data_IF_271913345556
#
_entry.id   IF_271913345556
#
_cell.length_a   1.000
_cell.length_b   1.000
_cell.length_c   1.000
_cell.angle_alpha   90.00
_cell.angle_beta   90.00
_cell.angle_gamma   90.00
#
_symmetry.space_group_name_H-M   'P 1'
#
loop_
_entity.id
_entity.type
_entity.pdbx_description
1 polymer ?
#
# COMPACT_ATOMS: atom_id res chain seq x y z
N UNK A 1 8.85 14.54 12.04
CA UNK A 1 8.48 13.50 11.55
C UNK A 1 6.79 14.16 11.37
N UNK A 2 6.69 13.77 9.87
CA UNK A 2 4.88 14.19 9.62
C UNK A 2 4.19 13.63 10.95
N UNK A 3 2.97 13.84 10.35
CA UNK A 3 2.11 12.89 10.64
C UNK A 3 1.85 11.62 9.82
N UNK A 4 1.41 10.10 10.35
CA UNK A 4 1.80 9.10 9.78
C UNK A 4 0.85 9.40 8.49
N UNK A 5 -0.23 9.41 9.00
CA UNK A 5 -1.81 9.69 8.43
C UNK A 5 -1.17 10.14 7.15
N UNK A 6 -1.14 11.26 7.07
CA UNK A 6 -0.64 12.22 6.16
C UNK A 6 0.57 11.31 4.84
N UNK A 7 1.63 10.58 5.46
CA UNK A 7 2.38 9.55 4.73
C UNK A 7 1.73 8.59 4.10
N UNK A 8 0.91 7.68 4.71
CA UNK A 8 0.34 6.59 4.06
C UNK A 8 -0.86 7.59 3.43
N UNK A 9 -1.57 8.25 3.37
CA UNK A 9 -2.11 8.81 2.32
C UNK A 9 -1.51 9.49 1.63
N UNK A 10 -0.19 10.08 1.23
CA UNK A 10 0.61 10.74 0.34
C UNK A 10 1.01 9.59 -0.60
N UNK A 11 1.58 8.10 -0.28
CA UNK A 11 1.87 7.35 -0.82
C UNK A 11 1.07 6.61 -1.56
N UNK A 12 -0.57 6.53 -0.76
CA UNK A 12 -1.74 5.85 -1.40
C UNK A 12 -2.18 6.54 -2.81
N UNK A 13 -2.18 8.07 -2.80
CA UNK A 13 -2.29 9.01 -3.59
C UNK A 13 -1.43 8.89 -4.97
N UNK A 14 -0.07 9.46 -4.27
CA UNK A 14 1.17 8.53 -5.34
C UNK A 14 0.78 7.14 -6.19
N UNK A 15 0.52 6.13 -5.56
CA UNK A 15 0.54 4.77 -6.29
C UNK A 15 -0.36 4.60 -6.92
N UNK A 16 -1.86 5.56 -6.71
CA UNK A 16 -3.06 5.76 -7.40
C UNK A 16 -2.98 6.34 -8.59
N UNK A 17 -2.31 7.25 -8.59
CA UNK A 17 -2.34 8.02 -9.36
C UNK A 17 -1.26 7.47 -10.65
N UNK A 18 -0.20 6.93 -10.65
CA UNK A 18 0.48 6.17 -11.44
C UNK A 18 0.20 5.11 -11.98
N UNK A 19 -0.48 3.98 -11.15
CA UNK A 19 -1.28 3.00 -12.00
C UNK A 19 -2.93 2.96 -11.96
N UNK A 20 -3.27 4.17 -12.01
CA UNK A 20 -4.22 3.89 -12.72
C UNK A 20 -4.34 3.42 -14.01
N UNK A 21 -3.43 4.06 -14.72
CA UNK A 21 -3.83 4.09 -16.47
C UNK A 21 -3.72 2.62 -16.83
N UNK A 22 -2.42 2.03 -15.97
CA UNK A 22 -2.13 1.00 -16.11
C UNK A 22 -3.14 -0.34 -15.99
N UNK A 23 -3.98 -0.09 -14.47
CA UNK A 23 -5.00 -0.59 -13.84
C UNK A 23 -6.07 -0.53 -14.86
N UNK A 24 -6.66 0.80 -15.54
CA UNK A 24 -7.29 0.60 -16.08
C UNK A 24 -7.33 0.53 -18.19
N UNK A 25 -6.45 -0.17 -18.01
CA UNK A 25 -5.96 -0.67 -19.81
C UNK A 25 -5.69 -2.20 -19.76
N UNK A 26 -5.61 -2.56 -18.38
CA UNK A 26 -5.35 -4.12 -18.12
C UNK A 26 -6.42 -5.11 -18.19
N UNK A 27 -6.13 -5.54 -19.37
CA UNK A 27 -7.11 -6.80 -19.52
C UNK A 27 -7.18 -8.41 -19.11
N UNK A 28 -6.18 -8.25 -17.88
CA UNK A 28 -6.03 -9.06 -17.17
C UNK A 28 -7.35 -9.42 -16.21
N UNK A 29 -7.07 -11.02 -15.79
CA UNK A 29 -8.58 -11.53 -14.76
C UNK A 29 -9.01 -10.03 -13.83
N UNK A 30 -8.36 -9.46 -12.90
CA UNK A 30 -8.99 -7.97 -12.23
C UNK A 30 -8.42 -7.16 -12.71
N UNK A 31 -8.22 -6.77 -13.71
CA UNK A 31 -8.09 -5.35 -14.62
C UNK A 31 -9.08 -4.92 -14.82
N UNK A 32 -8.87 -3.43 -15.05
CA UNK A 32 -10.15 -2.58 -14.98
C UNK A 32 -10.93 -2.50 -16.39
N UNK A 33 -10.33 -3.22 -17.70
CA UNK A 33 -10.93 -3.53 -19.14
C UNK A 33 -11.26 -5.16 -18.50
N UNK A 34 -11.21 -5.71 -17.61
CA UNK A 34 -12.18 -7.49 -17.11
C UNK A 34 -13.40 -7.19 -16.94
N UNK A 35 -14.19 -8.10 -17.69
CA UNK A 35 -15.54 -8.06 -17.14
C UNK A 35 -16.34 -8.65 -15.55
N UNK A 36 -14.71 -8.85 -14.94
CA UNK A 36 -15.13 -8.42 -13.07
C UNK A 36 -13.66 -7.67 -12.94
N UNK A 37 -13.85 -6.23 -12.71
CA UNK A 37 -12.99 -5.35 -12.61
C UNK A 37 -12.60 -5.33 -10.74
N UNK A 38 -11.38 -5.96 -10.36
CA UNK A 38 -10.83 -5.44 -9.15
C UNK A 38 -9.80 -4.94 -8.79
N UNK A 39 -10.00 -3.57 -8.33
CA UNK A 39 -8.55 -3.43 -8.20
C UNK A 39 -7.63 -3.87 -6.98
N UNK A 40 -8.26 -4.51 -6.05
CA UNK A 40 -8.34 -5.27 -4.68
C UNK A 40 -7.21 -6.25 -5.00
N UNK A 41 -7.65 -7.24 -6.13
CA UNK A 41 -6.91 -7.95 -6.20
C UNK A 41 -6.01 -8.04 -7.84
N UNK A 42 -5.80 -7.00 -8.27
CA UNK A 42 -4.95 -6.17 -9.38
C UNK A 42 -3.82 -6.07 -8.36
N UNK A 43 -3.77 -5.16 -7.62
CA UNK A 43 -2.73 -4.88 -6.88
C UNK A 43 -1.73 -5.44 -5.72
N UNK A 44 -2.84 -6.95 -5.34
CA UNK A 44 -2.23 -8.08 -4.79
C UNK A 44 -1.38 -8.80 -5.96
N UNK A 45 -1.97 -9.49 -6.84
CA UNK A 45 -1.67 -10.11 -7.87
C UNK A 45 -0.19 -9.34 -8.86
N UNK A 46 -0.33 -7.91 -8.94
CA UNK A 46 0.81 -7.35 -9.58
C UNK A 46 1.96 -7.30 -9.16
N UNK A 47 1.83 -7.39 -7.38
CA UNK A 47 2.87 -7.31 -6.76
C UNK A 47 3.69 -5.70 -6.41
N UNK A 48 3.19 -4.49 -7.20
CA UNK A 48 3.57 -3.42 -7.46
C UNK A 48 3.36 -2.63 -6.34
N UNK A 49 2.31 -2.48 -5.45
CA UNK A 49 2.23 -1.88 -4.01
C UNK A 49 3.60 -2.59 -2.97
N UNK A 50 3.74 -3.69 -3.13
CA UNK A 50 4.23 -4.62 -2.19
C UNK A 50 6.26 -3.68 -2.53
N UNK A 51 6.35 -4.33 -3.71
CA UNK A 51 7.39 -3.62 -4.18
C UNK A 51 8.01 -1.91 -4.04
N UNK A 52 6.95 -0.57 -4.34
CA UNK A 52 7.63 0.50 -3.75
C UNK A 52 7.26 0.89 -2.52
N UNK A 53 6.48 -0.16 -1.37
CA UNK A 53 6.89 0.08 -0.08
C UNK A 53 7.84 -0.58 0.41
N UNK A 54 8.51 -1.73 -0.23
CA UNK A 54 9.90 -2.04 0.14
C UNK A 54 10.76 -0.84 -0.03
N UNK A 55 11.08 -0.54 -1.03
CA UNK A 55 11.56 0.91 -1.73
C UNK A 55 11.77 1.82 -0.59
N UNK A 56 10.50 2.21 -0.05
CA UNK A 56 10.30 3.50 0.87
C UNK A 56 10.72 3.01 2.14
N UNK A 57 10.26 1.25 2.47
CA UNK A 57 10.79 0.79 4.50
C UNK A 57 12.40 0.78 3.65
N UNK A 58 13.37 0.49 2.87
CA UNK A 58 14.46 0.38 2.44
C UNK A 58 15.39 1.26 3.19
N UNK A 59 15.04 2.70 2.88
CA UNK A 59 15.22 3.84 3.60
C UNK A 59 15.27 4.77 4.86
N UNK A 60 14.42 3.46 5.24
CA UNK A 60 13.74 3.75 7.02
C UNK A 60 14.87 3.12 7.95
N UNK A 61 15.16 4.27 8.88
CA UNK A 61 15.94 4.39 10.26
C UNK A 61 15.26 3.40 11.14
N UNK A 62 15.84 2.61 12.15
CA UNK A 62 15.57 2.17 13.08
C UNK A 62 14.23 2.82 13.92
N UNK A 63 14.53 4.02 14.18
CA UNK A 63 13.76 5.11 14.85
C UNK A 63 12.65 4.87 13.95
N UNK A 64 12.27 5.30 12.51
CA UNK A 64 11.28 5.07 11.84
C UNK A 64 10.17 3.66 11.96
N UNK A 65 10.97 2.70 11.87
CA UNK A 65 10.21 1.44 12.21
C UNK A 65 9.17 1.16 13.35
N UNK A 66 10.29 1.66 14.57
CA UNK A 66 9.47 1.81 16.02
C UNK A 66 8.35 3.14 15.75
N UNK A 67 8.50 4.24 14.77
CA UNK A 67 7.50 5.15 14.60
C UNK A 67 5.92 4.54 14.15
N UNK A 68 6.39 3.99 12.94
CA UNK A 68 5.43 2.79 11.94
C UNK A 68 4.64 1.86 12.80
N UNK A 69 5.66 1.34 13.66
CA UNK A 69 5.08 0.55 14.38
C UNK A 69 3.80 0.93 15.73
N UNK A 70 4.21 1.84 16.41
CA UNK A 70 3.86 3.08 17.03
C UNK A 70 2.12 4.00 16.59
N UNK A 71 2.45 4.19 15.21
CA UNK A 71 0.76 4.89 14.57
C UNK A 71 -0.09 3.90 13.13
N UNK A 72 0.94 2.80 13.04
CA UNK A 72 -0.17 2.13 12.41
C UNK A 72 -1.54 1.79 12.90
N UNK A 73 -2.60 2.12 11.96
CA UNK A 73 -3.98 1.18 12.51
C UNK A 73 -4.24 -0.49 12.24
N UNK A 74 -3.37 -0.89 11.29
CA UNK A 74 -3.30 -2.70 11.08
C UNK A 74 -2.30 -3.09 11.57
N UNK A 75 -1.76 -2.85 12.89
CA UNK A 75 -0.57 -4.05 13.90
C UNK A 75 -0.33 -5.51 12.88
N UNK A 76 0.50 -5.55 11.99
CA UNK A 76 0.83 -6.82 11.80
C UNK A 76 1.38 -7.74 12.83
N UNK A 77 0.45 -8.67 13.24
CA UNK A 77 0.55 -9.41 14.72
C UNK A 77 1.69 -10.89 14.02
N UNK A 78 1.28 -11.15 12.90
CA UNK A 78 1.56 -12.55 12.02
C UNK A 78 3.37 -12.31 11.10
N UNK A 79 3.48 -11.18 10.29
CA UNK A 79 4.66 -10.86 10.16
C UNK A 79 6.22 -11.36 11.79
N UNK A 80 6.89 -11.76 10.44
CA UNK A 80 7.77 -12.65 11.63
C UNK A 80 8.81 -11.47 12.39
N UNK A 81 9.64 -12.40 13.22
CA UNK A 81 9.80 -11.48 14.67
C UNK A 81 10.68 -10.22 14.61
N UNK A 82 11.03 -9.85 13.71
CA UNK A 82 11.83 -8.25 13.76
C UNK A 82 10.83 -7.51 13.41
N UNK A 83 11.05 -5.98 13.48
CA UNK A 83 10.34 -5.11 13.89
C UNK A 83 10.17 -4.37 12.49
N UNK A 84 11.63 -4.70 11.55
CA UNK A 84 11.55 -4.14 10.25
C UNK A 84 10.19 -5.07 9.09
N UNK A 85 10.01 -6.19 9.27
CA UNK A 85 8.76 -6.91 8.44
C UNK A 85 7.62 -6.63 9.23
N UNK A 86 7.40 -6.64 10.69
CA UNK A 86 5.98 -6.01 11.01
C UNK A 86 5.46 -4.56 11.03
N UNK A 87 6.43 -3.50 10.24
CA UNK A 87 6.46 -2.27 10.36
C UNK A 87 6.27 -2.18 8.88
N UNK A 88 6.84 -2.43 8.05
CA UNK A 88 6.68 -3.27 6.80
C UNK A 88 5.64 -3.36 6.18
N UNK A 89 4.99 -4.90 7.11
CA UNK A 89 3.70 -5.61 7.02
C UNK A 89 2.28 -4.42 7.08
N UNK A 90 2.82 -3.81 8.39
CA UNK A 90 1.34 -2.90 8.86
C UNK A 90 1.59 -1.53 8.10
N UNK A 91 2.36 -1.12 7.32
CA UNK A 91 2.27 0.11 6.27
C UNK A 91 1.78 -0.11 4.90
N UNK A 92 2.24 -1.37 4.39
CA UNK A 92 1.48 -1.68 3.30
C UNK A 92 0.21 -1.87 3.42
N UNK A 93 -0.34 -2.68 4.67
CA UNK A 93 -1.95 -2.64 5.23
C UNK A 93 -2.47 -1.79 5.05
N UNK A 94 -1.98 -0.11 5.28
CA UNK A 94 -2.52 1.18 5.72
C UNK A 94 -2.51 1.82 4.40
N UNK A 95 -1.41 2.12 3.38
CA UNK A 95 -1.23 2.25 2.23
C UNK A 95 -2.74 1.30 1.45
N UNK A 96 -2.73 0.21 1.20
CA UNK A 96 -3.43 -0.35 0.29
C UNK A 96 -5.23 -0.47 0.76
N UNK A 97 -4.81 -0.17 2.51
CA UNK A 97 -6.50 0.34 2.62
C UNK A 97 -7.01 1.92 1.92
N UNK A 98 -6.04 2.74 2.40
CA UNK A 98 -6.35 4.01 1.96
C UNK A 98 -6.10 4.16 -0.14
N UNK A 99 -5.80 3.41 -0.57
CA UNK A 99 -5.86 3.16 -1.86
C UNK A 99 -7.10 2.63 -2.45
N UNK A 100 -7.56 1.83 -1.77
CA UNK A 100 -9.07 1.23 -1.31
C UNK A 100 -10.01 2.75 -1.63
N UNK A 101 -9.97 2.62 -0.38
CA UNK A 101 -10.70 4.60 -0.24
C UNK A 101 -10.67 5.45 -0.99
N UNK A 102 -9.14 5.82 -1.52
CA UNK A 102 -9.31 6.90 -3.07
C UNK A 102 -9.89 6.48 -3.95
N UNK A 103 -9.78 4.99 -4.36
CA UNK A 103 -10.42 4.26 -5.67
C UNK A 103 -11.66 4.22 -5.51
N UNK A 104 -12.55 4.30 -4.62
CA UNK A 104 -13.90 4.29 -4.35
C UNK A 104 -14.35 5.38 -4.37
N UNK A 105 -13.73 6.92 -4.23
CA UNK A 105 -13.76 8.12 -4.63
C UNK A 105 -13.76 8.43 -5.79
N UNK A 106 -13.51 8.05 -6.35
CA UNK A 106 -12.69 8.41 -8.50
C UNK A 106 -13.23 7.79 -9.52
N UNK A 107 -14.34 6.43 -8.63
CA UNK A 107 -15.10 5.80 -9.32
C UNK A 107 -16.89 6.91 -9.48
#
# INVERSE_FOLDING_TARGET
MSDYRKLVQKEALEFLKESWDQYKADEGEFGGASSLPNLAQWIDAGEVLSERVREISAKWSHRDYIWVETNTRNPSREAGGDRSSKAFASFLQDVRYEVKKLAKKKR
#
